data_IF_268180292534
#
_entry.id   IF_268180292534
#
_cell.length_a   1.000
_cell.length_b   1.000
_cell.length_c   1.000
_cell.angle_alpha   90.00
_cell.angle_beta   90.00
_cell.angle_gamma   90.00
#
_symmetry.space_group_name_H-M   'P 1'
#
loop_
_entity.id
_entity.type
_entity.pdbx_description
1 polymer ?
#
# COMPACT_ATOMS: atom_id res chain seq x y z
N UNK A 1 8.97 -16.76 5.70
CA UNK A 1 9.16 -15.25 4.45
C UNK A 1 8.47 -14.75 5.18
N UNK A 2 7.82 -13.60 5.86
CA UNK A 2 6.94 -12.58 6.17
C UNK A 2 6.45 -11.99 4.80
N UNK A 3 5.41 -12.27 4.03
CA UNK A 3 5.02 -11.58 2.83
C UNK A 3 4.19 -10.50 3.82
N UNK A 4 4.57 -9.03 3.44
CA UNK A 4 3.80 -7.79 4.05
C UNK A 4 2.92 -7.13 2.72
N UNK A 5 1.34 -7.40 3.50
CA UNK A 5 0.52 -7.23 1.82
C UNK A 5 0.44 -5.78 1.80
N UNK A 6 -0.24 -4.32 1.12
CA UNK A 6 -1.22 -3.79 0.77
C UNK A 6 -1.97 -3.50 -0.23
N UNK A 7 -3.13 -2.90 0.62
CA UNK A 7 -4.26 -2.97 -0.64
C UNK A 7 -4.75 -2.13 -0.78
N UNK A 8 -4.26 -1.70 -2.81
CA UNK A 8 -4.42 -0.53 -3.04
C UNK A 8 -5.40 -0.52 -4.17
N UNK A 9 -6.78 -0.46 -4.25
CA UNK A 9 -7.33 -1.01 -5.44
C UNK A 9 -7.46 -0.04 -6.73
N UNK A 10 -6.89 1.20 -6.47
CA UNK A 10 -7.04 2.07 -7.57
C UNK A 10 -5.72 2.97 -7.79
N UNK A 11 -4.61 2.64 -7.17
CA UNK A 11 -3.17 2.92 -7.29
C UNK A 11 -2.11 2.25 -7.52
N UNK A 12 -1.93 0.84 -7.51
CA UNK A 12 -1.55 -0.19 -7.67
C UNK A 12 -1.01 0.00 -9.69
N UNK A 13 -1.83 0.06 -10.44
CA UNK A 13 -1.26 0.11 -11.76
C UNK A 13 -0.13 1.74 -11.45
N UNK A 14 -0.57 2.47 -11.10
CA UNK A 14 0.26 3.61 -11.14
C UNK A 14 1.40 3.64 -10.24
N UNK A 15 1.55 2.94 -9.54
CA UNK A 15 2.76 2.26 -8.38
C UNK A 15 3.39 1.26 -9.26
N UNK A 16 2.88 0.15 -10.02
CA UNK A 16 3.92 -0.74 -10.83
C UNK A 16 4.41 -0.54 -12.05
N UNK A 17 3.50 1.00 -12.93
CA UNK A 17 4.21 1.83 -13.86
C UNK A 17 4.91 2.84 -13.51
N UNK A 18 5.15 3.07 -12.60
CA UNK A 18 6.09 4.38 -11.60
C UNK A 18 5.87 5.94 -11.85
N UNK A 19 4.09 5.72 -12.27
CA UNK A 19 3.05 7.02 -12.43
C UNK A 19 3.17 7.63 -11.06
N UNK A 20 3.06 6.41 -10.24
CA UNK A 20 3.06 7.14 -8.21
C UNK A 20 4.56 6.76 -7.98
N UNK A 21 4.96 7.78 -7.43
CA UNK A 21 6.22 7.69 -6.42
C UNK A 21 5.75 7.63 -5.27
N UNK A 22 4.75 8.02 -4.13
CA UNK A 22 4.59 7.82 -2.93
C UNK A 22 3.19 7.82 -2.71
N UNK A 23 3.59 6.85 -1.94
CA UNK A 23 2.09 6.38 -0.99
C UNK A 23 1.42 7.14 0.10
N UNK A 24 -0.04 7.74 0.11
CA UNK A 24 -0.04 8.14 1.19
C UNK A 24 -0.77 7.73 2.41
N UNK A 25 -0.97 7.66 3.62
CA UNK A 25 -1.27 6.90 4.77
C UNK A 25 -1.69 7.80 5.95
N UNK A 26 -2.59 7.64 6.23
CA UNK A 26 -2.79 8.34 7.99
C UNK A 26 -2.12 7.69 9.06
N UNK A 27 -1.18 7.01 8.47
CA UNK A 27 -0.52 6.43 9.53
C UNK A 27 1.46 6.41 9.23
N UNK A 28 2.10 6.33 9.94
CA UNK A 28 3.36 5.78 9.57
C UNK A 28 3.94 4.01 9.00
N UNK A 29 4.89 4.15 8.47
CA UNK A 29 4.81 2.95 8.15
C UNK A 29 5.68 1.72 9.10
N UNK A 30 5.46 0.66 9.35
CA UNK A 30 6.13 0.16 10.49
C UNK A 30 7.42 0.04 9.70
N UNK A 31 8.30 0.49 10.67
CA UNK A 31 10.11 0.47 10.37
C UNK A 31 10.50 -1.07 9.74
N UNK A 32 10.05 -2.14 10.46
CA UNK A 32 10.40 -3.29 9.60
C UNK A 32 10.23 -3.60 8.61
N UNK A 33 9.52 -2.53 7.78
CA UNK A 33 9.13 -3.08 6.27
C UNK A 33 9.83 -1.54 5.39
N UNK A 34 10.22 -0.90 6.06
CA UNK A 34 11.61 0.41 5.85
C UNK A 34 12.44 -0.58 5.32
N UNK A 35 13.30 0.07 3.86
CA UNK A 35 14.56 -0.80 3.53
C UNK A 35 15.74 0.43 4.20
N UNK A 36 16.88 -0.79 4.35
CA UNK A 36 17.70 -0.08 5.56
C UNK A 36 18.91 -0.49 4.76
N UNK A 37 19.66 0.22 4.73
CA UNK A 37 21.11 -0.02 3.57
C UNK A 37 20.47 -0.91 2.19
N UNK A 38 21.39 -1.73 2.45
CA UNK A 38 21.44 -2.85 0.85
C UNK A 38 20.21 -3.96 1.23
N UNK A 39 19.45 -3.83 2.62
CA UNK A 39 18.21 -5.06 2.63
C UNK A 39 17.22 -4.14 2.11
N UNK A 40 16.21 -4.32 1.21
CA UNK A 40 14.78 -4.27 0.56
C UNK A 40 13.95 -5.45 1.02
N UNK A 41 12.95 -4.94 1.64
CA UNK A 41 11.94 -5.67 2.11
C UNK A 41 10.81 -5.10 0.57
N UNK A 42 10.43 -6.24 0.23
CA UNK A 42 9.36 -6.13 -0.59
C UNK A 42 8.07 -6.70 0.09
N UNK A 43 7.13 -5.09 -0.45
CA UNK A 43 5.76 -5.63 0.10
C UNK A 43 4.58 -5.64 -0.83
N UNK A 44 3.83 -6.85 -0.60
CA UNK A 44 3.01 -7.35 -2.16
C UNK A 44 2.28 -6.16 -1.77
N UNK A 45 1.49 -6.00 -3.42
CA UNK A 45 0.52 -5.33 -3.40
C UNK A 45 -0.72 -5.75 -4.12
N UNK A 46 -1.70 -5.84 -3.24
CA UNK A 46 -2.87 -6.47 -3.04
C UNK A 46 -4.17 -5.67 -4.34
N UNK A 47 -4.64 -6.33 -4.86
CA UNK A 47 -5.61 -5.64 -5.46
C UNK A 47 -7.09 -6.63 -4.99
N UNK A 48 -8.07 -5.70 -4.32
CA UNK A 48 -9.64 -6.23 -4.47
C UNK A 48 -10.13 -5.91 -5.35
N UNK A 49 -11.16 -6.80 -5.67
CA UNK A 49 -12.49 -6.31 -6.28
C UNK A 49 -12.53 -4.69 -6.08
N UNK A 50 -13.17 -4.15 -6.76
CA UNK A 50 -13.17 -2.45 -6.70
C UNK A 50 -14.89 -2.72 -5.76
N UNK A 51 -14.03 -2.25 -4.53
CA UNK A 51 -15.56 -1.69 -3.87
C UNK A 51 -15.75 -0.09 -3.64
N UNK A 52 -16.40 0.18 -2.60
CA UNK A 52 -16.96 1.79 -2.35
C UNK A 52 -15.47 2.18 -1.86
N UNK A 53 -15.53 3.77 -2.24
CA UNK A 53 -14.22 4.29 -1.49
C UNK A 53 -14.48 4.96 0.09
N UNK A 54 -13.69 4.49 0.68
CA UNK A 54 -13.72 4.47 2.34
C UNK A 54 -14.36 3.47 3.26
N UNK A 55 -14.64 2.36 2.49
CA UNK A 55 -15.26 1.10 2.93
C UNK A 55 -14.39 0.01 2.76
N UNK A 56 -13.73 -0.29 4.20
CA UNK A 56 -12.72 -1.45 4.19
C UNK A 56 -13.85 -2.85 4.61
N UNK A 57 -14.05 -3.05 3.20
CA UNK A 57 -14.93 -4.25 3.12
C UNK A 57 -14.22 -5.28 3.29
N UNK A 58 -12.85 -5.53 3.72
CA UNK A 58 -11.41 -6.65 3.63
C UNK A 58 -11.60 -7.13 5.12
N UNK A 59 -12.01 -8.46 5.57
CA UNK A 59 -12.21 -8.56 6.67
C UNK A 59 -10.42 -9.11 7.45
N UNK A 60 -10.39 -9.21 8.80
CA UNK A 60 -9.20 -9.47 9.57
C UNK A 60 -8.40 -10.35 8.91
N UNK A 61 -9.10 -11.65 8.36
CA UNK A 61 -8.42 -12.32 7.63
C UNK A 61 -8.91 -13.06 6.51
N UNK A 62 -8.12 -13.25 5.72
CA UNK A 62 -7.95 -13.18 4.34
C UNK A 62 -7.87 -14.39 3.46
N UNK A 63 -8.08 -14.67 2.59
CA UNK A 63 -7.36 -15.55 1.56
C UNK A 63 -7.55 -15.91 0.24
N UNK A 64 -6.32 -15.64 0.08
CA UNK A 64 -5.49 -14.67 -1.22
C UNK A 64 -6.25 -15.89 -2.05
N UNK A 65 -6.07 -15.25 -3.44
CA UNK A 65 -6.36 -16.52 -5.05
C UNK A 65 -7.75 -16.78 -5.11
N UNK A 66 -8.36 -16.03 -4.61
CA UNK A 66 -10.53 -15.95 -4.23
C UNK A 66 -10.72 -14.92 -4.48
N UNK A 67 -10.67 -13.45 -3.66
CA UNK A 67 -10.97 -12.22 -3.66
C UNK A 67 -10.03 -11.22 -3.64
N UNK A 68 -8.75 -11.71 -3.70
CA UNK A 68 -7.22 -10.46 -3.90
C UNK A 68 -6.73 -10.98 -4.24
N UNK A 69 -5.90 -10.40 -5.52
CA UNK A 69 -4.67 -10.83 -6.08
C UNK A 69 -3.64 -9.94 -6.08
N UNK A 70 -2.79 -10.55 -5.73
CA UNK A 70 -1.18 -9.89 -5.71
C UNK A 70 -1.39 -9.49 -7.47
N UNK A 71 -1.09 -8.19 -7.18
CA UNK A 71 -0.54 -7.71 -8.38
C UNK A 71 0.98 -7.31 -8.87
N UNK A 72 1.46 -7.45 -7.76
CA UNK A 72 3.01 -7.39 -7.72
C UNK A 72 3.57 -6.95 -6.62
N UNK A 73 4.39 -6.06 -6.28
CA UNK A 73 5.63 -6.12 -5.43
C UNK A 73 5.74 -4.69 -5.11
N UNK A 74 6.20 -3.75 -4.32
CA UNK A 74 7.57 -2.82 -4.19
C UNK A 74 8.10 -2.75 -2.89
N UNK A 75 8.94 -1.74 -2.55
CA UNK A 75 9.95 -1.08 -1.40
C UNK A 75 9.00 -0.19 -0.83
N UNK A 76 9.56 0.13 0.23
CA UNK A 76 9.39 1.77 0.85
C UNK A 76 11.22 1.86 1.44
N UNK A 77 11.11 3.46 0.61
CA UNK A 77 12.65 3.59 1.22
C UNK A 77 12.93 4.92 2.14
N UNK A 78 11.93 5.94 2.44
CA UNK A 78 11.60 6.79 3.06
C UNK A 78 10.43 6.91 3.91
N UNK A 79 10.07 7.70 4.79
CA UNK A 79 8.38 7.99 5.12
C UNK A 79 8.82 9.15 5.83
N UNK A 80 7.76 10.10 5.77
CA UNK A 80 7.47 11.27 6.18
C UNK A 80 6.30 11.58 6.61
N UNK A 81 5.79 12.88 7.49
CA UNK A 81 4.53 13.21 7.96
C UNK A 81 4.29 14.60 6.97
N UNK A 82 3.38 14.41 6.67
CA UNK A 82 3.34 16.03 5.74
C UNK A 82 2.36 16.75 6.98
N UNK A 83 3.41 18.06 7.31
CA UNK A 83 3.05 19.07 7.91
C UNK A 83 1.33 20.34 7.56
N UNK A 84 1.49 20.68 6.42
CA UNK A 84 0.25 21.06 6.23
C UNK A 84 -0.37 20.47 4.59
N UNK A 85 -2.21 21.02 4.47
CA UNK A 85 -2.17 20.98 2.95
C UNK A 85 -1.05 21.40 2.21
N UNK A 86 -0.61 22.48 2.34
CA UNK A 86 0.17 22.85 1.05
C UNK A 86 1.61 22.36 0.87
N UNK A 87 2.16 21.06 1.89
CA UNK A 87 2.54 20.63 1.71
C UNK A 87 2.09 19.23 1.12
N UNK A 88 1.66 18.75 1.38
CA UNK A 88 0.64 17.71 0.49
C UNK A 88 -0.07 17.97 -0.81
N UNK A 89 -0.34 19.19 -1.13
CA UNK A 89 -0.37 19.33 -2.71
C UNK A 89 0.68 19.37 -3.31
N UNK A 90 1.71 19.80 -2.93
CA UNK A 90 2.85 20.02 -3.78
C UNK A 90 3.20 18.42 -4.16
N UNK A 91 3.35 17.91 -3.59
CA UNK A 91 3.39 16.00 -4.26
C UNK A 91 2.03 15.40 -5.18
N UNK A 92 1.55 15.89 -5.17
CA UNK A 92 0.05 16.04 -5.84
C UNK A 92 0.59 15.33 -7.04
N UNK A 93 1.36 15.51 -7.68
CA UNK A 93 2.19 14.64 -9.33
C UNK A 93 2.80 13.58 -8.68
N UNK A 94 3.08 13.41 -7.75
CA UNK A 94 3.81 11.70 -7.04
C UNK A 94 2.63 10.78 -6.28
N UNK A 95 1.64 11.43 -5.66
CA UNK A 95 0.37 10.43 -5.11
C UNK A 95 0.03 10.44 -5.76
N UNK A 96 -0.89 11.02 -6.58
CA UNK A 96 -1.78 11.05 -7.65
C UNK A 96 -3.11 11.12 -6.58
N UNK A 97 -3.35 11.51 -5.68
CA UNK A 97 -4.79 11.48 -4.85
C UNK A 97 -5.26 13.06 -5.41
N UNK A 98 -6.36 12.51 -5.63
CA UNK A 98 -7.94 13.31 -6.21
C UNK A 98 -8.00 14.33 -4.77
N UNK A 99 -7.90 15.59 -4.93
CA UNK A 99 -8.10 16.23 -3.62
C UNK A 99 -9.63 16.46 -3.19
N UNK A 100 -10.87 15.89 -4.10
CA UNK A 100 -11.91 15.76 -4.10
C UNK A 100 -12.50 13.95 -3.26
N UNK A 101 -11.54 13.61 -3.08
CA UNK A 101 -11.22 12.11 -2.57
C UNK A 101 -11.29 12.12 -1.41
N UNK A 102 -12.02 11.56 -0.38
CA UNK A 102 -11.77 11.04 1.25
C UNK A 102 -10.36 10.52 1.04
N UNK A 103 -9.56 10.18 0.36
CA UNK A 103 -7.92 10.20 0.90
C UNK A 103 -7.49 11.15 0.88
N UNK A 104 -7.83 12.68 0.37
CA UNK A 104 -7.39 13.30 0.82
C UNK A 104 -6.36 14.32 1.84
N UNK A 105 -5.74 15.07 2.06
CA UNK A 105 -5.59 15.79 3.29
C UNK A 105 -6.42 16.36 4.09
N UNK A 106 -6.42 16.20 5.50
CA UNK A 106 -7.55 16.77 6.33
C UNK A 106 -6.99 17.28 7.64
N UNK A 107 -7.07 18.52 7.49
CA UNK A 107 -6.44 19.72 9.05
C UNK A 107 -6.98 18.52 10.51
N UNK A 108 -6.17 18.39 11.51
CA UNK A 108 -6.37 17.47 12.59
C UNK A 108 -6.27 16.35 12.55
N UNK A 109 -5.86 15.14 11.17
CA UNK A 109 -5.46 13.99 11.13
C UNK A 109 -4.42 14.16 10.29
N UNK A 110 -3.49 13.24 11.13
CA UNK A 110 -1.81 12.49 10.45
C UNK A 110 -2.41 12.06 8.87
N UNK A 111 -1.29 12.65 8.47
CA UNK A 111 -1.05 12.23 7.46
C UNK A 111 0.38 12.23 6.82
N UNK A 112 0.66 11.09 6.10
CA UNK A 112 2.55 10.43 5.73
C UNK A 112 2.16 9.97 4.52
N UNK A 113 3.42 10.31 3.64
CA UNK A 113 3.95 10.03 3.16
C UNK A 113 5.42 8.80 2.65
N UNK A 114 4.84 7.58 2.17
CA UNK A 114 5.67 6.82 1.71
C UNK A 114 6.29 6.64 0.79
N UNK A 115 7.68 7.01 0.51
CA UNK A 115 8.38 6.93 -0.52
C UNK A 115 8.73 5.47 -1.60
N UNK A 116 7.79 5.42 -2.44
CA UNK A 116 8.49 3.91 -3.33
C UNK A 116 9.96 4.05 -3.71
N UNK A 117 10.34 3.32 -3.08
CA UNK A 117 11.67 2.60 -4.17
C UNK A 117 11.77 1.56 -5.07
N UNK A 118 12.10 0.48 -5.47
CA UNK A 118 11.71 -0.80 -6.23
C UNK A 118 10.63 -1.47 -6.35
N UNK A 119 10.14 -1.75 -7.84
CA UNK A 119 8.84 -2.46 -7.75
C UNK A 119 9.04 -3.26 -9.10
N UNK A 120 8.61 -4.20 -8.72
CA UNK A 120 7.86 -5.22 -9.82
C UNK A 120 6.57 -5.87 -9.87
N UNK A 121 6.41 -6.52 -10.91
CA UNK A 121 4.88 -6.99 -11.72
C UNK A 121 5.16 -8.40 -10.72
N UNK A 122 4.14 -8.93 -10.78
CA UNK A 122 4.24 -10.66 -9.77
C UNK A 122 3.62 -11.09 -11.38
N UNK A 123 4.44 -12.30 -11.86
CA UNK A 123 3.62 -12.92 -12.58
C UNK A 123 2.64 -13.62 -12.54
N UNK A 124 1.37 -14.02 -13.63
CA UNK A 124 0.50 -14.60 -13.30
C UNK A 124 0.41 -15.57 -13.23
N UNK A 125 0.68 -16.23 -12.18
CA UNK A 125 0.77 -18.04 -11.79
C UNK A 125 0.08 -18.09 -10.71
N UNK A 126 -0.66 -19.17 -10.50
CA UNK A 126 -1.42 -19.62 -9.40
C UNK A 126 -0.85 -19.32 -7.57
N UNK A 127 -1.51 -18.34 -7.34
CA UNK A 127 -1.70 -17.58 -6.45
C UNK A 127 -1.89 -19.09 -5.21
N UNK A 128 -1.19 -20.30 -4.13
CA UNK A 128 -1.72 -21.16 -4.23
C UNK A 128 -2.41 -20.27 -2.54
N UNK A 129 -3.59 -21.21 -2.08
CA UNK A 129 -4.71 -20.97 -1.19
C UNK A 129 -4.34 -20.18 0.00
N UNK A 130 -3.60 -19.01 0.39
CA UNK A 130 -2.78 -18.99 1.33
C UNK A 130 -3.62 -18.24 2.25
N UNK A 131 -3.77 -17.67 3.60
CA UNK A 131 -4.35 -17.10 4.43
C UNK A 131 -3.30 -15.79 4.87
N UNK A 132 -4.31 -14.46 4.52
CA UNK A 132 -3.64 -13.51 5.30
C UNK A 132 -4.16 -13.22 6.58
N UNK A 133 -3.14 -12.23 7.60
CA UNK A 133 -4.01 -11.96 8.80
C UNK A 133 -3.50 -10.37 8.63
N UNK A 134 -4.58 -9.19 9.22
CA UNK A 134 -4.56 -7.91 9.15
C UNK A 134 -3.59 -7.75 10.36
N UNK A 135 -2.29 -7.09 10.73
CA UNK A 135 -1.53 -6.54 11.36
C UNK A 135 -1.98 -5.27 11.78
N UNK A 136 -1.99 -4.10 10.48
CA UNK A 136 -2.24 -2.85 11.30
C UNK A 136 -2.80 -2.42 9.79
N UNK A 137 -4.27 -1.78 9.98
CA UNK A 137 -4.71 -0.95 8.71
C UNK A 137 -5.22 -1.79 7.65
N UNK A 138 -4.60 -1.38 6.49
CA UNK A 138 -4.47 -2.15 5.22
C UNK A 138 -3.18 -3.09 4.94
N UNK A 139 -2.30 -3.63 6.19
CA UNK A 139 -1.00 -4.32 5.96
C UNK A 139 -1.44 -5.83 6.70
N UNK A 140 -1.83 -6.89 5.57
CA UNK A 140 -1.21 -7.87 6.38
C UNK A 140 -0.36 -8.84 6.17
N UNK A 141 -0.04 -9.81 7.05
CA UNK A 141 0.87 -10.78 6.97
C UNK A 141 0.32 -12.04 6.08
N UNK A 142 0.98 -12.99 5.63
CA UNK A 142 0.89 -14.03 4.82
C UNK A 142 0.78 -15.01 6.27
N UNK A 143 -0.06 -16.05 6.17
CA UNK A 143 0.25 -16.83 7.42
C UNK A 143 -0.21 -18.25 7.02
N UNK A 144 1.02 -19.37 6.84
CA UNK A 144 0.99 -20.89 6.39
C UNK A 144 -0.23 -21.04 6.66
N UNK A 145 -0.14 -21.93 5.96
CA UNK A 145 -1.57 -23.35 5.85
C UNK A 145 -1.20 -23.80 7.10
#
# INVERSE_FOLDING_TARGET
MTAHLVCVPASSEHILTGNKTIETRTYDIPKYLLSQGDSSVRIAILETARGSDGVSSIPDRVKLGTNMKQAGWMTIVRTFKYESQSHFDSDTDKHLVDPASNYGYCDGKDMYGWVIGSKGRCPTHDQGQVFAERRMRSIFEIVAT
#
